data_IF_036110149086
#
_entry.id   IF_036110149086
#
_cell.length_a   1.000
_cell.length_b   1.000
_cell.length_c   1.000
_cell.angle_alpha   90.00
_cell.angle_beta   90.00
_cell.angle_gamma   90.00
#
_symmetry.space_group_name_H-M   'P 1'
#
loop_
_entity.id
_entity.type
_entity.pdbx_description
1 polymer ?
#
# COMPACT_ATOMS: atom_id res chain seq x y z
N UNK A 1 -3.09 -15.32 50.68
CA UNK A 1 -2.81 -15.80 49.70
C UNK A 1 -3.59 -15.53 47.98
N UNK A 2 -3.52 -14.27 47.12
CA UNK A 2 -4.43 -14.08 46.37
C UNK A 2 -3.49 -14.56 44.94
N UNK A 3 -4.00 -15.55 44.45
CA UNK A 3 -4.17 -16.27 43.30
C UNK A 3 -4.33 -15.08 41.91
N UNK A 4 -3.32 -14.63 41.24
CA UNK A 4 -4.19 -13.43 40.04
C UNK A 4 -4.14 -14.31 38.87
N UNK A 5 -5.44 -14.66 38.53
CA UNK A 5 -5.88 -15.17 37.29
C UNK A 5 -5.79 -14.43 36.61
N UNK A 6 -5.31 -14.22 35.50
CA UNK A 6 -5.37 -13.08 34.16
C UNK A 6 -5.35 -13.98 33.18
N UNK A 7 -6.50 -15.03 32.69
CA UNK A 7 -6.22 -15.86 31.54
C UNK A 7 -7.16 -14.76 30.43
N UNK A 8 -7.82 -13.88 30.50
CA UNK A 8 -8.38 -13.37 29.75
C UNK A 8 -7.56 -12.48 28.96
N UNK A 9 -6.39 -11.72 29.47
CA UNK A 9 -5.11 -10.88 28.90
C UNK A 9 -4.57 -10.86 27.98
N UNK A 10 -4.16 -12.16 27.86
CA UNK A 10 -3.77 -13.43 26.95
C UNK A 10 -4.42 -13.22 26.02
N UNK A 11 -6.01 -13.74 26.14
CA UNK A 11 -6.64 -13.44 24.32
C UNK A 11 -6.80 -12.73 23.85
N UNK A 12 -7.20 -11.77 24.77
CA UNK A 12 -7.56 -10.59 24.17
C UNK A 12 -6.39 -9.72 23.24
N UNK A 13 -4.84 -10.27 24.08
CA UNK A 13 -3.58 -9.70 22.97
C UNK A 13 -3.86 -10.24 21.69
N UNK A 14 -4.30 -11.72 21.91
CA UNK A 14 -3.56 -12.35 20.40
C UNK A 14 -4.57 -12.45 19.45
N UNK A 15 -5.91 -12.09 19.88
CA UNK A 15 -6.97 -11.76 18.91
C UNK A 15 -7.16 -10.17 18.11
N UNK A 16 -6.51 -9.39 19.15
CA UNK A 16 -6.04 -8.06 18.72
C UNK A 16 -4.85 -8.32 17.62
N UNK A 17 -3.63 -9.28 17.73
CA UNK A 17 -2.73 -9.13 16.72
C UNK A 17 -3.21 -10.23 15.42
N UNK A 18 -4.05 -10.90 15.68
CA UNK A 18 -4.82 -11.67 14.64
C UNK A 18 -5.26 -10.88 13.89
N UNK A 19 -6.23 -9.98 14.18
CA UNK A 19 -7.09 -8.72 13.92
C UNK A 19 -6.29 -7.40 12.73
N UNK A 20 -5.44 -7.54 13.78
CA UNK A 20 -4.18 -6.35 13.20
C UNK A 20 -3.31 -7.27 11.75
N UNK A 21 -3.26 -8.42 12.17
CA UNK A 21 -2.24 -8.91 10.70
C UNK A 21 -3.21 -9.39 9.22
N UNK A 22 -4.77 -9.81 9.38
CA UNK A 22 -5.94 -9.65 8.66
C UNK A 22 -5.72 -8.47 7.75
N UNK A 23 -6.27 -7.60 8.50
CA UNK A 23 -6.49 -6.17 8.17
C UNK A 23 -5.15 -5.52 7.58
N UNK A 24 -3.79 -6.06 8.06
CA UNK A 24 -2.46 -5.19 7.17
C UNK A 24 -2.44 -6.28 6.28
N UNK A 25 -3.10 -7.72 5.93
CA UNK A 25 -2.54 -8.54 4.52
C UNK A 25 -3.83 -8.14 3.45
N UNK A 26 -5.42 -7.72 4.44
CA UNK A 26 -6.09 -7.35 3.10
C UNK A 26 -6.21 -5.96 2.71
N UNK A 27 -5.09 -4.73 3.33
CA UNK A 27 -5.02 -3.56 3.15
C UNK A 27 -3.85 -3.74 1.87
N UNK A 28 -2.75 -4.54 2.25
CA UNK A 28 -1.79 -4.73 1.29
C UNK A 28 -1.32 -4.96 -0.11
N UNK A 29 -2.55 -6.29 0.04
CA UNK A 29 -3.27 -6.98 -0.91
C UNK A 29 -3.95 -6.35 -2.30
N UNK A 30 -5.23 -5.50 -1.47
CA UNK A 30 -5.64 -3.69 -2.31
C UNK A 30 -4.76 -3.04 -2.65
N UNK A 31 -3.70 -2.61 -2.12
CA UNK A 31 -2.89 -1.83 -2.67
C UNK A 31 -2.04 -2.45 -3.54
N UNK A 32 -1.60 -3.54 -3.46
CA UNK A 32 -0.83 -3.91 -4.51
C UNK A 32 -1.39 -4.38 -5.61
N UNK A 33 -2.57 -4.93 -5.95
CA UNK A 33 -3.62 -4.75 -6.88
C UNK A 33 -3.87 -3.55 -7.33
N UNK A 34 -4.50 -2.35 -6.77
CA UNK A 34 -4.58 -1.58 -7.13
C UNK A 34 -3.31 -0.86 -7.86
N UNK A 35 -2.26 -0.42 -7.44
CA UNK A 35 -1.01 -0.11 -7.78
C UNK A 35 -0.10 -0.51 -8.68
N UNK A 36 -0.39 -2.22 -8.98
CA UNK A 36 0.02 -3.06 -9.83
C UNK A 36 -0.79 -3.13 -11.26
N UNK A 37 -1.78 -2.76 -11.11
CA UNK A 37 -3.01 -3.14 -12.43
C UNK A 37 -2.86 -1.63 -12.81
N UNK A 38 -2.59 -0.58 -12.46
CA UNK A 38 -3.01 0.74 -13.01
C UNK A 38 -1.69 1.13 -13.11
N UNK A 39 -0.13 0.77 -12.78
CA UNK A 39 1.15 0.69 -12.88
C UNK A 39 1.20 -0.11 -14.46
N UNK A 40 0.87 -1.08 -14.48
CA UNK A 40 0.80 -1.91 -16.23
C UNK A 40 -0.03 -1.40 -16.73
N UNK A 41 -1.40 -0.86 -16.34
CA UNK A 41 -1.70 -0.33 -17.71
C UNK A 41 -1.53 1.00 -18.37
N UNK A 42 -0.42 1.64 -17.13
CA UNK A 42 0.24 3.20 -17.52
C UNK A 42 1.24 3.39 -18.03
N UNK A 43 2.32 2.16 -18.24
CA UNK A 43 3.23 1.40 -18.58
C UNK A 43 3.32 1.10 -19.71
N UNK A 44 2.34 0.24 -20.90
CA UNK A 44 1.72 -0.32 -21.88
C UNK A 44 1.15 0.99 -22.88
N UNK A 45 0.69 0.42 -23.75
CA UNK A 45 0.21 1.34 -24.91
C UNK A 45 -1.07 2.26 -24.01
N UNK A 46 -0.24 3.84 -24.00
CA UNK A 46 -1.55 4.56 -23.36
C UNK A 46 -2.25 5.38 -24.40
N UNK A 47 -3.61 4.44 -24.47
CA UNK A 47 -4.88 5.59 -24.72
C UNK A 47 -5.68 5.79 -23.32
N UNK A 48 -6.48 6.90 -24.14
CA UNK A 48 -7.64 7.59 -22.98
C UNK A 48 -8.07 6.22 -21.74
N UNK A 49 -8.52 5.64 -22.99
CA UNK A 49 -9.50 4.01 -22.03
C UNK A 49 -8.74 3.62 -21.34
N UNK A 50 -7.36 3.46 -21.67
CA UNK A 50 -6.32 2.36 -20.44
C UNK A 50 -6.04 3.27 -19.09
N UNK A 51 -6.19 5.00 -19.27
CA UNK A 51 -5.92 5.78 -18.46
C UNK A 51 -7.10 6.06 -17.20
N UNK A 52 -8.39 6.46 -17.97
CA UNK A 52 -9.23 6.16 -17.18
C UNK A 52 -9.92 4.85 -16.51
N UNK A 53 -9.35 3.77 -17.05
CA UNK A 53 -9.73 2.55 -16.72
C UNK A 53 -8.57 2.46 -15.80
N UNK A 54 -7.57 2.59 -15.68
CA UNK A 54 -6.10 3.15 -14.19
C UNK A 54 -6.78 3.83 -13.37
N UNK A 55 -7.37 4.75 -13.28
CA UNK A 55 -7.82 5.67 -12.14
C UNK A 55 -8.96 5.16 -11.63
N UNK A 56 -10.04 4.88 -12.42
CA UNK A 56 -10.96 3.78 -11.83
C UNK A 56 -10.45 2.74 -10.47
N UNK A 57 -9.23 1.91 -11.19
CA UNK A 57 -9.13 0.86 -10.33
C UNK A 57 -7.89 1.36 -9.33
N UNK A 58 -7.30 2.21 -9.30
CA UNK A 58 -6.81 3.23 -7.89
C UNK A 58 -7.71 3.62 -7.33
N UNK A 59 -8.90 4.18 -7.79
CA UNK A 59 -9.66 5.05 -6.81
C UNK A 59 -10.70 3.55 -5.90
N UNK A 60 -11.04 2.99 -6.82
CA UNK A 60 -11.91 1.67 -6.50
C UNK A 60 -11.00 0.60 -5.16
N UNK A 61 -9.63 0.89 -5.83
CA UNK A 61 -8.64 0.22 -4.30
C UNK A 61 -8.61 1.21 -3.27
N UNK A 62 -8.34 2.87 -3.81
CA UNK A 62 -8.47 3.53 -2.20
C UNK A 62 -9.14 3.62 -1.65
N UNK A 63 -10.77 3.49 -2.41
CA UNK A 63 -11.67 3.31 -1.57
C UNK A 63 -11.71 1.69 -0.67
N UNK A 64 -11.61 1.09 -0.93
CA UNK A 64 -11.26 -0.43 -0.26
C UNK A 64 -10.75 -0.43 0.79
N UNK A 65 -9.49 -0.30 0.58
CA UNK A 65 -8.44 -0.31 1.70
C UNK A 65 -9.07 1.19 2.81
N UNK A 66 -8.97 2.19 2.49
CA UNK A 66 -10.44 3.14 3.35
C UNK A 66 -11.31 2.37 4.17
N UNK A 67 -12.12 1.16 3.35
CA UNK A 67 -13.13 0.73 3.81
C UNK A 67 -12.26 -0.65 5.01
N UNK A 68 -10.96 -1.29 4.85
CA UNK A 68 -10.83 -1.96 5.57
C UNK A 68 -9.97 -1.24 6.64
N UNK A 69 -9.66 -0.07 6.59
CA UNK A 69 -8.96 0.51 7.56
C UNK A 69 -9.97 1.31 8.47
N UNK A 70 -11.56 1.57 7.75
CA UNK A 70 -12.59 1.91 8.83
C UNK A 70 -12.99 0.91 9.92
N UNK A 71 -13.34 -0.33 8.71
CA UNK A 71 -14.13 -1.18 9.96
C UNK A 71 -12.77 -2.10 10.65
N UNK A 72 -11.93 -1.77 10.85
CA UNK A 72 -10.90 -2.39 11.55
C UNK A 72 -10.71 -1.36 12.96
N UNK A 73 -10.80 -0.25 13.15
CA UNK A 73 -10.27 1.12 13.35
C UNK A 73 -11.55 1.77 14.25
N UNK A 74 -12.30 2.11 13.23
CA UNK A 74 -13.92 2.77 13.71
C UNK A 74 -15.12 1.32 13.97
N UNK A 75 -15.86 1.40 14.67
CA UNK A 75 -17.51 0.78 14.53
C UNK A 75 -18.31 1.36 13.21
N UNK A 76 -18.02 2.55 12.51
CA UNK A 76 -18.51 2.90 11.47
C UNK A 76 -18.71 2.27 10.54
N UNK A 77 -19.55 1.22 10.17
CA UNK A 77 -20.42 0.34 9.10
C UNK A 77 -20.12 1.16 7.40
N UNK A 78 -20.54 2.55 7.88
CA UNK A 78 -21.05 3.19 6.61
C UNK A 78 -19.77 3.35 5.33
N UNK A 79 -19.88 2.98 4.42
CA UNK A 79 -18.78 2.93 3.93
C UNK A 79 -18.47 4.60 2.41
N UNK A 80 -19.85 4.78 2.40
CA UNK A 80 -20.03 6.38 1.18
C UNK A 80 -20.03 7.51 2.73
N UNK A 81 -19.03 7.46 3.85
CA UNK A 81 -19.06 8.62 4.48
C UNK A 81 -18.35 9.55 3.51
N UNK A 82 -18.88 10.85 3.43
CA UNK A 82 -18.16 12.14 2.29
C UNK A 82 -16.51 12.11 2.60
N UNK A 83 -15.82 12.05 4.30
CA UNK A 83 -14.52 11.70 4.68
C UNK A 83 -13.82 11.26 4.07
N UNK A 84 -14.32 9.27 3.83
CA UNK A 84 -13.56 8.59 3.42
C UNK A 84 -13.70 8.71 1.83
N UNK A 85 -14.49 9.48 0.72
CA UNK A 85 -14.27 9.22 -0.53
C UNK A 85 -12.98 10.48 -0.19
N UNK A 86 -13.23 11.94 0.12
CA UNK A 86 -11.78 12.32 0.20
C UNK A 86 -10.51 11.96 0.63
N UNK A 87 -10.33 10.80 1.33
CA UNK A 87 -9.31 10.20 1.66
C UNK A 87 -8.85 9.32 0.34
N UNK A 88 -9.85 8.56 0.19
CA UNK A 88 -9.83 7.86 -1.52
C UNK A 88 -9.10 8.57 -2.72
N UNK A 89 -9.52 9.43 -2.88
CA UNK A 89 -9.24 10.79 -3.43
C UNK A 89 -7.84 11.53 -3.75
N UNK A 90 -7.71 11.39 -2.27
CA UNK A 90 -6.35 12.49 -1.99
C UNK A 90 -5.31 11.22 -2.40
N UNK A 91 -5.06 9.81 -1.87
CA UNK A 91 -4.61 8.62 -2.17
C UNK A 91 -4.60 8.70 -4.06
N UNK A 92 -5.57 8.59 -4.46
CA UNK A 92 -5.40 8.33 -6.03
C UNK A 92 -4.87 9.46 -6.63
N UNK A 93 -4.97 10.66 -6.53
CA UNK A 93 -4.27 11.86 -6.93
C UNK A 93 -2.60 11.69 -6.34
N UNK A 94 -2.51 11.34 -5.04
CA UNK A 94 -1.23 11.23 -4.51
C UNK A 94 -0.37 10.36 -5.58
N UNK A 95 -1.21 9.46 -5.92
CA UNK A 95 0.30 8.34 -6.75
C UNK A 95 -0.13 8.81 -8.78
N UNK A 96 -0.97 9.11 -8.92
CA UNK A 96 -0.79 10.45 -9.64
C UNK A 96 0.17 11.50 -10.20
N UNK A 97 0.24 12.03 -9.29
CA UNK A 97 1.01 13.11 -8.97
C UNK A 97 2.43 12.56 -8.71
N UNK A 98 3.06 11.25 -8.02
CA UNK A 98 3.69 10.58 -7.40
C UNK A 98 4.70 10.52 -9.39
N UNK A 99 3.99 9.82 -10.07
CA UNK A 99 4.03 9.33 -11.56
C UNK A 99 4.36 9.98 -12.45
N UNK A 100 3.37 11.42 -12.27
CA UNK A 100 3.40 12.72 -12.85
C UNK A 100 4.82 13.41 -12.79
N UNK A 101 5.21 13.53 -11.68
CA UNK A 101 6.60 14.05 -11.01
C UNK A 101 7.68 13.49 -11.50
N UNK A 102 7.79 12.19 -11.51
CA UNK A 102 8.93 11.18 -11.87
C UNK A 102 8.82 11.25 -13.66
N UNK A 103 8.03 11.29 -14.22
CA UNK A 103 8.03 11.46 -15.54
C UNK A 103 8.38 12.55 -16.24
N UNK A 104 7.83 13.99 -15.42
CA UNK A 104 8.22 15.60 -15.98
C UNK A 104 10.00 15.66 -15.59
N UNK A 105 10.50 15.16 -14.81
CA UNK A 105 12.15 15.17 -14.88
C UNK A 105 12.81 14.18 -15.47
N UNK A 106 12.25 13.19 -15.33
CA UNK A 106 12.87 12.00 -16.51
C UNK A 106 14.34 11.22 -15.61
N UNK A 107 14.51 10.45 -15.31
CA UNK A 107 16.00 9.64 -15.00
C UNK A 107 15.89 9.52 -13.42
N UNK A 108 17.19 9.23 -12.84
CA UNK A 108 17.75 9.40 -11.43
C UNK A 108 16.97 10.78 -10.71
N UNK A 109 17.02 11.76 -11.34
CA UNK A 109 16.31 12.59 -10.39
C UNK A 109 15.47 12.58 -9.93
N UNK A 110 14.43 12.43 -11.11
CA UNK A 110 13.31 12.22 -11.24
C UNK A 110 12.82 11.75 -10.28
N UNK A 111 13.17 10.05 -10.45
CA UNK A 111 13.15 9.55 -9.55
C UNK A 111 12.92 9.79 -7.69
N UNK A 112 14.38 10.50 -7.81
CA UNK A 112 14.45 10.74 -6.33
C UNK A 112 13.73 12.31 -5.80
N UNK A 113 13.22 12.97 -6.33
CA UNK A 113 12.22 13.92 -6.44
C UNK A 113 10.81 13.39 -6.44
N UNK A 114 10.72 12.28 -7.25
CA UNK A 114 9.40 11.59 -7.34
C UNK A 114 9.37 11.30 -6.04
N UNK A 115 9.57 10.38 -5.68
CA UNK A 115 9.84 9.44 -3.83
C UNK A 115 9.57 10.40 -3.25
N UNK A 116 10.72 11.45 -3.04
CA UNK A 116 10.60 12.45 -1.85
C UNK A 116 8.95 12.63 -1.69
N UNK A 117 8.46 13.28 -3.20
CA UNK A 117 7.47 14.21 -2.96
C UNK A 117 6.14 12.99 -2.86
N UNK A 118 6.09 11.86 -2.84
CA UNK A 118 5.63 10.50 -2.74
C UNK A 118 5.83 10.37 -0.99
N UNK A 119 6.33 10.63 -0.25
CA UNK A 119 6.73 10.27 1.25
C UNK A 119 5.93 11.70 1.58
N UNK A 120 5.91 12.85 1.46
CA UNK A 120 5.17 13.80 2.01
C UNK A 120 3.83 13.72 1.87
N UNK A 121 3.14 13.38 0.54
CA UNK A 121 1.87 12.83 0.21
C UNK A 121 0.87 11.74 1.09
N UNK A 122 2.25 11.22 1.41
CA UNK A 122 1.41 9.56 1.80
C UNK A 122 1.76 10.10 3.80
N UNK A 123 2.33 10.98 4.38
CA UNK A 123 2.47 11.19 5.32
C UNK A 123 1.41 12.26 5.94
N UNK A 124 1.14 13.30 4.75
CA UNK A 124 -0.40 13.72 4.85
C UNK A 124 -1.70 12.70 4.94
N UNK A 125 -1.50 11.95 3.74
CA UNK A 125 -2.69 11.16 3.59
C UNK A 125 -3.29 10.62 4.93
N UNK A 126 -1.83 9.78 5.50
CA UNK A 126 -1.64 8.90 7.26
C UNK A 126 -2.33 9.96 8.17
N UNK A 127 -2.23 10.70 8.02
CA UNK A 127 -2.29 12.32 8.92
C UNK A 127 -3.76 12.78 8.86
N UNK A 128 -4.06 12.49 7.74
CA UNK A 128 -5.56 13.04 7.58
C UNK A 128 -6.58 11.55 7.75
N UNK A 129 -6.34 10.47 7.55
CA UNK A 129 -6.90 9.06 7.43
C UNK A 129 -7.07 9.12 9.07
N UNK A 130 -5.89 9.03 10.00
CA UNK A 130 -6.01 9.44 11.46
C UNK A 130 -6.63 10.69 11.88
N UNK A 131 -6.52 11.85 11.65
CA UNK A 131 -8.27 12.65 12.24
C UNK A 131 -9.15 12.01 11.81
N UNK A 132 -9.46 11.90 10.56
CA UNK A 132 -11.33 11.27 9.79
C UNK A 132 -11.46 10.57 10.74
N UNK A 133 -10.55 9.38 11.21
CA UNK A 133 -11.62 8.04 11.80
C UNK A 133 -11.30 8.37 13.57
N UNK A 134 -11.59 9.18 13.80
CA UNK A 134 -11.00 10.22 15.08
C UNK A 134 -10.55 8.31 15.68
N UNK A 135 -9.14 8.72 15.80
CA UNK A 135 -8.42 7.33 16.65
C UNK A 135 -8.13 8.37 18.03
N UNK A 136 -9.24 7.95 18.93
CA UNK A 136 -8.83 8.63 20.48
C UNK A 136 -7.61 7.38 21.03
N UNK A 137 -6.84 8.13 20.12
CA UNK A 137 -5.18 7.92 21.20
C UNK A 137 -4.83 8.70 22.19
N UNK A 138 -4.73 8.77 23.32
CA UNK A 138 -4.12 9.44 23.99
C UNK A 138 -2.58 10.62 23.59
N UNK A 139 -2.83 11.77 23.89
CA UNK A 139 -2.30 12.44 23.16
C UNK A 139 -0.59 12.71 23.33
N UNK A 140 -0.14 11.23 23.81
CA UNK A 140 1.35 11.04 24.48
C UNK A 140 2.21 11.08 23.94
N UNK A 141 2.83 10.48 22.46
CA UNK A 141 3.32 11.22 21.77
C UNK A 141 2.80 10.93 20.44
N UNK A 142 2.92 12.07 19.89
CA UNK A 142 2.34 12.39 18.39
C UNK A 142 2.94 12.02 17.31
N UNK A 143 3.77 10.73 16.99
CA UNK A 143 4.85 10.42 16.42
C UNK A 143 3.98 10.47 14.52
N UNK A 144 4.66 11.62 14.09
CA UNK A 144 4.22 11.49 12.20
C UNK A 144 4.57 10.26 11.78
N UNK A 145 3.66 9.90 11.07
CA UNK A 145 3.10 8.40 10.49
C UNK A 145 4.48 8.48 9.32
N UNK A 146 5.49 8.63 9.42
CA UNK A 146 6.81 8.33 8.57
C UNK A 146 7.43 7.36 8.40
N UNK A 147 7.47 6.54 9.43
CA UNK A 147 7.97 5.25 8.96
C UNK A 147 7.02 4.40 8.17
N UNK A 148 5.71 3.90 7.98
CA UNK A 148 5.13 4.03 6.93
C UNK A 148 5.04 4.53 5.65
N UNK A 149 5.08 5.76 5.54
CA UNK A 149 4.89 6.38 4.54
C UNK A 149 6.38 6.18 4.04
N UNK A 150 7.55 5.88 4.40
CA UNK A 150 9.07 5.88 3.80
C UNK A 150 9.01 4.30 3.35
N UNK A 151 8.42 3.18 3.73
CA UNK A 151 8.72 1.93 3.62
C UNK A 151 7.31 1.76 2.56
N UNK A 152 6.28 2.35 2.17
CA UNK A 152 5.42 2.48 1.33
C UNK A 152 6.58 3.20 -0.30
N UNK A 153 6.56 4.20 0.39
CA UNK A 153 7.39 4.94 -1.10
C UNK A 153 8.62 4.46 -1.55
N UNK A 154 9.25 3.57 -0.86
CA UNK A 154 10.81 3.27 -1.21
C UNK A 154 10.18 1.98 -1.84
N UNK A 155 9.09 1.10 -1.12
CA UNK A 155 8.52 0.26 -2.40
C UNK A 155 8.26 0.67 -3.67
N UNK A 156 7.30 1.43 -3.78
CA UNK A 156 7.04 2.03 -4.78
C UNK A 156 7.92 2.77 -5.40
N UNK A 157 9.52 3.37 -5.17
CA UNK A 157 10.55 3.60 -6.02
C UNK A 157 10.96 2.14 -6.59
N UNK A 158 11.04 1.43 -5.68
CA UNK A 158 11.51 0.28 -6.32
C UNK A 158 10.96 -0.49 -7.16
N UNK A 159 9.70 -0.51 -7.76
CA UNK A 159 8.80 -0.74 -8.81
C UNK A 159 9.13 0.27 -10.23
N UNK A 160 8.95 1.28 -9.82
CA UNK A 160 9.25 2.45 -10.90
C UNK A 160 10.78 1.94 -11.26
N UNK A 161 11.60 1.53 -10.57
CA UNK A 161 13.26 1.37 -11.19
C UNK A 161 13.30 0.23 -11.66
N UNK A 162 12.58 -0.80 -11.34
CA UNK A 162 12.23 -1.84 -12.03
C UNK A 162 11.48 -2.15 -13.44
N UNK A 163 10.39 -1.02 -13.56
CA UNK A 163 10.31 -0.79 -14.83
C UNK A 163 10.62 0.19 -15.53
N UNK A 164 11.61 1.31 -15.45
CA UNK A 164 11.93 2.22 -15.85
C UNK A 164 13.36 1.94 -16.47
N UNK A 165 14.44 1.35 -15.55
CA UNK A 165 16.05 1.10 -15.67
C UNK A 165 16.49 -0.46 -15.69
N UNK A 166 14.93 -1.06 -15.45
CA UNK A 166 16.03 -2.52 -15.57
C UNK A 166 15.31 -3.44 -16.76
N UNK A 167 16.24 -3.49 -17.68
CA UNK A 167 15.34 -4.72 -18.81
C UNK A 167 16.19 -5.62 -18.76
N UNK A 168 15.90 -6.13 -17.75
CA UNK A 168 16.95 -7.68 -17.32
C UNK A 168 15.56 -8.74 -17.18
N UNK A 169 15.92 -9.47 -18.61
CA UNK A 169 15.05 -10.83 -18.75
C UNK A 169 15.38 -11.90 -18.69
N UNK A 170 15.43 -12.04 -17.11
CA UNK A 170 16.02 -13.76 -17.06
C UNK A 170 14.62 -15.02 -17.29
N UNK A 171 15.22 -15.35 -18.46
CA UNK A 171 14.52 -16.48 -19.32
C UNK A 171 15.51 -17.87 -19.02
N UNK A 172 14.29 -18.73 -17.59
CA UNK A 172 14.28 -20.23 -16.52
C UNK A 172 14.66 -20.73 -18.01
N UNK A 173 15.27 -21.69 -18.20
CA UNK A 173 15.53 -23.20 -19.08
C UNK A 173 13.68 -24.01 -19.07
N UNK A 174 13.69 -24.09 -19.93
CA UNK A 174 12.42 -24.49 -19.85
C UNK A 174 12.40 -26.13 -19.10
N UNK A 175 11.31 -26.00 -17.93
CA UNK A 175 11.26 -27.13 -17.65
C UNK A 175 10.14 -28.03 -18.20
N UNK A 176 10.72 -28.86 -18.58
CA UNK A 176 9.68 -30.22 -18.85
C UNK A 176 9.32 -31.06 -18.38
N UNK A 177 8.21 -30.61 -18.04
CA UNK A 177 7.33 -32.00 -17.44
C UNK A 177 6.28 -32.44 -18.48
N UNK A 178 7.02 -33.57 -19.22
CA UNK A 178 6.23 -34.53 -20.21
C UNK A 178 5.71 -33.97 -21.17
N UNK A 179 4.38 -33.29 -20.94
CA UNK A 179 3.40 -33.45 -22.04
C UNK A 179 3.37 -31.60 -22.11
N UNK A 180 3.47 -30.59 -20.93
CA UNK A 180 3.65 -28.95 -20.80
C UNK A 180 5.21 -28.50 -20.43
N UNK A 181 5.54 -27.47 -21.38
CA UNK A 181 6.39 -26.96 -21.38
C UNK A 181 6.05 -25.95 -20.66
N UNK A 182 6.47 -25.42 -18.86
CA UNK A 182 6.14 -23.92 -18.52
C UNK A 182 7.30 -23.45 -18.18
N UNK A 183 6.95 -22.05 -19.42
CA UNK A 183 8.00 -21.46 -19.31
C UNK A 183 7.98 -20.01 -17.96
N UNK A 184 8.50 -19.73 -17.23
CA UNK A 184 8.15 -18.95 -16.41
C UNK A 184 9.29 -17.75 -16.54
N UNK A 185 8.39 -16.74 -17.11
CA UNK A 185 9.08 -15.29 -17.25
C UNK A 185 9.60 -14.46 -16.04
N UNK A 186 10.33 -14.37 -15.46
CA UNK A 186 10.51 -13.79 -14.52
C UNK A 186 11.18 -12.61 -14.76
N UNK A 187 10.45 -11.38 -15.14
CA UNK A 187 10.87 -10.10 -15.32
C UNK A 187 10.85 -9.33 -14.01
N UNK A 188 11.88 -8.00 -14.24
CA UNK A 188 12.61 -7.43 -13.21
C UNK A 188 11.47 -6.93 -12.70
N UNK A 189 10.19 -6.45 -13.33
CA UNK A 189 9.15 -5.92 -12.88
C UNK A 189 8.44 -7.11 -11.60
N UNK A 190 8.41 -8.14 -11.72
CA UNK A 190 8.21 -9.62 -10.91
C UNK A 190 8.94 -8.89 -9.43
N UNK A 191 10.00 -8.76 -9.75
CA UNK A 191 10.68 -8.44 -8.23
C UNK A 191 10.50 -7.17 -7.73
N UNK A 192 10.14 -5.85 -8.25
CA UNK A 192 10.16 -4.54 -8.19
C UNK A 192 8.44 -4.85 -7.34
N UNK A 193 7.44 -5.09 -7.86
CA UNK A 193 6.06 -6.03 -7.21
C UNK A 193 6.37 -6.93 -5.85
N UNK A 194 7.28 -7.80 -5.85
CA UNK A 194 7.57 -8.83 -4.74
C UNK A 194 8.06 -7.40 -3.51
N UNK A 195 9.01 -6.61 -4.05
CA UNK A 195 9.13 -5.53 -2.97
C UNK A 195 8.11 -4.87 -2.45
N UNK A 196 7.52 -4.19 -3.76
CA UNK A 196 6.51 -3.47 -3.28
C UNK A 196 5.68 -3.73 -2.19
N UNK A 197 4.97 -5.60 -2.29
CA UNK A 197 4.17 -6.43 -1.90
C UNK A 197 5.02 -5.55 -0.38
N UNK A 198 6.06 -6.43 -0.30
CA UNK A 198 7.19 -6.44 1.40
C UNK A 198 6.49 -5.62 1.68
N UNK A 199 7.44 -4.53 1.19
CA UNK A 199 7.61 -3.00 1.89
C UNK A 199 5.62 -2.29 2.10
N UNK A 200 4.39 -2.18 1.38
CA UNK A 200 2.83 -2.31 1.91
C UNK A 200 2.78 -3.14 2.81
N UNK A 201 2.90 -4.56 3.11
CA UNK A 201 2.91 -4.91 4.36
C UNK A 201 3.22 -4.49 5.37
N UNK A 202 4.93 -4.48 5.14
CA UNK A 202 5.61 -3.38 6.34
C UNK A 202 5.03 -2.41 7.35
N UNK A 203 4.41 -1.67 5.80
CA UNK A 203 4.06 -0.17 6.26
C UNK A 203 2.36 -0.61 6.54
N UNK A 204 1.47 -1.37 6.52
CA UNK A 204 0.58 -1.12 6.55
C UNK A 204 0.51 -2.26 8.29
N UNK A 205 1.13 -3.25 8.36
CA UNK A 205 1.14 -3.91 9.72
C UNK A 205 1.72 -2.86 11.02
N UNK A 206 2.89 -2.31 10.41
CA UNK A 206 3.71 -0.99 11.49
C UNK A 206 2.43 -0.45 11.60
N UNK A 207 1.82 -0.31 11.26
CA UNK A 207 -0.11 1.39 11.29
C UNK A 207 -0.94 0.43 12.02
N UNK A 208 -1.66 -0.64 11.53
CA UNK A 208 -1.87 -1.09 12.40
C UNK A 208 -1.53 -1.49 13.94
N UNK A 209 -0.22 -1.92 14.55
CA UNK A 209 0.24 -2.24 15.35
C UNK A 209 0.00 -1.30 16.20
N UNK A 210 0.68 0.04 16.17
CA UNK A 210 0.69 1.69 16.82
C UNK A 210 -0.93 1.84 17.29
N UNK A 211 -1.95 1.38 15.82
CA UNK A 211 -3.31 1.65 16.50
C UNK A 211 -4.11 0.87 17.18
N UNK A 212 -3.88 -0.35 17.33
CA UNK A 212 -4.27 -1.48 18.12
C UNK A 212 -3.82 -1.76 19.46
N UNK A 213 -2.69 -1.51 19.60
CA UNK A 213 -1.37 -1.91 20.91
C UNK A 213 -1.12 -0.34 21.22
N UNK A 214 -1.92 0.81 21.51
CA UNK A 214 -1.21 2.15 22.19
C UNK A 214 -0.85 1.89 23.57
#
# INVERSE_FOLDING_TARGET
MSVIRQPEVLGRTTRRRVVGVTAALSATAVETLAVGLWFGLVIGPRTTSTALAGLGILFCGSLLRAGVFGMTVSDDGDLIQPRRLGAALLLTTGWVVWLWVAELIDGVPGLVVATVVLVWILVVQFSVERRVFRCRITPQVADAPIGPALLLAAGAATLLVSAWFVEWTATSPALSLGVTSFVVWIDALHLGVFVFVLFSFLAHQHRFQRLLNP
#
